data_IF_837729426994
#
_entry.id   IF_837729426994
#
_cell.length_a   1.000
_cell.length_b   1.000
_cell.length_c   1.000
_cell.angle_alpha   90.00
_cell.angle_beta   90.00
_cell.angle_gamma   90.00
#
_symmetry.space_group_name_H-M   'P 1'
#
loop_
_entity.id
_entity.type
_entity.pdbx_description
1 polymer ?
#
# COMPACT_ATOMS: atom_id res chain seq x y z
N UNK A 1 29.89 37.05 21.57
CA UNK A 1 28.21 36.19 20.78
C UNK A 1 28.66 35.56 20.22
N UNK A 2 27.42 34.98 19.93
CA UNK A 2 27.05 33.88 19.37
C UNK A 2 27.59 32.31 19.68
N UNK A 3 26.24 31.54 20.64
CA UNK A 3 25.18 31.17 19.69
C UNK A 3 24.20 31.86 20.39
N UNK A 4 22.52 32.43 19.53
CA UNK A 4 21.35 32.87 20.69
C UNK A 4 20.30 31.93 20.39
N UNK A 5 20.84 30.55 20.91
CA UNK A 5 19.92 29.53 21.27
C UNK A 5 19.06 29.14 20.04
N UNK A 6 19.85 29.30 18.40
CA UNK A 6 18.83 29.55 17.44
C UNK A 6 19.71 28.34 16.60
N UNK A 7 18.74 27.30 16.13
CA UNK A 7 19.10 26.37 15.71
C UNK A 7 18.34 26.38 14.14
N UNK A 8 19.30 26.10 13.08
CA UNK A 8 18.47 26.00 11.92
C UNK A 8 18.83 24.45 10.94
N UNK A 9 18.27 24.26 10.34
CA UNK A 9 17.64 22.34 10.46
C UNK A 9 17.60 22.80 8.48
N UNK A 10 18.15 22.12 7.58
CA UNK A 10 17.90 22.18 6.18
C UNK A 10 17.56 20.51 6.19
N UNK A 11 16.80 19.93 5.63
CA UNK A 11 15.80 18.78 5.28
C UNK A 11 15.75 18.90 3.94
N UNK A 12 16.69 18.36 2.66
CA UNK A 12 15.85 18.31 1.43
C UNK A 12 15.43 16.93 1.60
N UNK A 13 14.15 16.73 1.37
CA UNK A 13 12.96 15.79 0.83
C UNK A 13 11.89 15.66 -0.45
N UNK A 14 11.98 14.67 -1.32
CA UNK A 14 10.50 15.15 -1.98
C UNK A 14 9.60 14.96 -1.31
N UNK A 15 9.01 14.88 -0.31
CA UNK A 15 7.80 15.46 1.00
C UNK A 15 7.80 16.71 0.99
N UNK A 16 8.86 17.49 0.66
CA UNK A 16 8.31 18.99 0.68
C UNK A 16 7.45 19.76 -0.04
N UNK A 17 7.90 18.78 -1.68
CA UNK A 17 7.32 18.90 -2.94
C UNK A 17 5.46 18.73 -2.79
N UNK A 18 4.70 19.40 -3.63
CA UNK A 18 3.36 19.19 -3.59
C UNK A 18 2.75 17.62 -3.93
N UNK A 19 1.88 17.78 -2.74
CA UNK A 19 1.41 15.99 -3.16
C UNK A 19 0.86 15.20 -4.35
N UNK A 20 0.71 16.33 -4.89
CA UNK A 20 -0.19 15.54 -6.11
C UNK A 20 1.18 15.26 -7.35
N UNK A 21 2.72 15.88 -6.87
CA UNK A 21 3.78 15.11 -7.75
C UNK A 21 4.40 13.63 -7.09
N UNK A 22 3.51 13.07 -5.81
CA UNK A 22 4.44 12.14 -5.16
C UNK A 22 3.05 10.76 -5.16
N UNK A 23 1.85 11.10 -5.45
CA UNK A 23 0.95 10.37 -5.44
C UNK A 23 -0.06 10.28 -6.43
N UNK A 24 -0.23 9.48 -6.72
CA UNK A 24 -1.11 8.24 -7.86
C UNK A 24 -2.76 7.98 -6.81
N UNK A 25 -4.04 7.65 -7.59
CA UNK A 25 -4.70 6.71 -6.75
C UNK A 25 -4.72 5.65 -7.59
N UNK A 26 -3.96 5.53 -9.22
CA UNK A 26 -4.19 4.28 -9.35
C UNK A 26 -2.81 3.30 -9.19
N UNK A 27 -2.70 2.59 -10.09
CA UNK A 27 -1.22 1.67 -9.97
C UNK A 27 0.18 2.03 -10.67
N UNK A 28 -0.60 3.19 -11.40
CA UNK A 28 0.72 3.91 -12.34
C UNK A 28 1.31 5.47 -11.69
N UNK A 29 2.02 5.64 -11.95
CA UNK A 29 3.15 6.77 -11.94
C UNK A 29 3.77 6.89 -13.25
N UNK A 30 3.08 8.59 -14.00
CA UNK A 30 3.76 8.66 -14.69
C UNK A 30 5.05 9.69 -14.78
N UNK A 31 5.99 10.03 -15.94
CA UNK A 31 7.35 10.56 -16.22
C UNK A 31 6.70 12.17 -15.96
N UNK A 32 5.62 12.48 -16.66
CA UNK A 32 5.51 13.66 -16.64
C UNK A 32 5.00 14.26 -15.20
N UNK A 33 4.99 13.84 -14.72
CA UNK A 33 4.38 13.93 -13.12
C UNK A 33 5.49 14.11 -12.21
N UNK A 34 6.56 12.66 -12.04
CA UNK A 34 7.60 12.11 -11.35
C UNK A 34 9.04 11.92 -11.89
N UNK A 35 9.45 12.27 -13.02
CA UNK A 35 10.52 12.12 -13.74
C UNK A 35 10.60 10.67 -13.69
N UNK A 36 9.93 9.99 -13.34
CA UNK A 36 10.00 8.38 -13.14
C UNK A 36 8.61 7.72 -13.47
N UNK A 37 8.50 6.36 -14.30
CA UNK A 37 7.73 5.67 -14.85
C UNK A 37 7.33 4.99 -14.19
N UNK A 38 6.18 4.47 -13.34
CA UNK A 38 6.21 3.13 -12.13
C UNK A 38 4.71 2.26 -13.45
N UNK A 39 4.72 1.45 -13.16
CA UNK A 39 3.64 0.48 -13.61
C UNK A 39 3.45 -0.94 -12.44
N UNK A 40 2.81 -1.25 -12.11
CA UNK A 40 2.42 -1.92 -11.37
C UNK A 40 1.60 -2.89 -11.68
N UNK A 41 1.07 -2.88 -12.49
CA UNK A 41 -0.13 -3.38 -13.10
C UNK A 41 0.13 -5.13 -13.57
N UNK A 42 1.35 -5.44 -14.15
CA UNK A 42 1.81 -6.64 -14.14
C UNK A 42 2.13 -7.53 -13.06
N UNK A 43 1.84 -6.58 -11.86
CA UNK A 43 1.85 -7.38 -10.39
C UNK A 43 0.13 -8.23 -10.49
N UNK A 44 -0.85 -7.71 -11.05
CA UNK A 44 -2.25 -8.02 -10.34
C UNK A 44 -2.47 -9.49 -10.91
N UNK A 45 -1.67 -9.90 -11.43
CA UNK A 45 -1.96 -11.68 -11.63
C UNK A 45 -3.58 -11.96 -11.90
N UNK A 46 -4.32 -11.17 -12.65
CA UNK A 46 -5.77 -11.54 -13.07
C UNK A 46 -5.91 -12.82 -13.88
N UNK A 47 -6.43 -13.63 -13.35
CA UNK A 47 -7.02 -14.95 -13.19
C UNK A 47 -6.15 -15.96 -12.72
N UNK A 48 -5.25 -15.52 -11.79
CA UNK A 48 -4.25 -16.68 -10.95
C UNK A 48 -4.94 -16.49 -9.53
N UNK A 49 -4.05 -17.02 -8.65
CA UNK A 49 -4.65 -16.96 -7.22
C UNK A 49 -3.99 -15.91 -6.47
N UNK A 50 -4.27 -15.42 -5.52
CA UNK A 50 -4.14 -14.36 -4.76
C UNK A 50 -2.89 -14.49 -4.30
N UNK A 51 -1.85 -13.42 -3.98
CA UNK A 51 -0.98 -13.60 -3.11
C UNK A 51 -1.00 -13.94 -1.72
N UNK A 52 -0.09 -14.67 -1.02
CA UNK A 52 -0.40 -15.62 0.49
C UNK A 52 0.86 -14.59 1.16
N UNK A 53 1.07 -14.03 2.44
CA UNK A 53 1.47 -13.29 3.05
C UNK A 53 1.33 -14.41 4.62
N UNK A 54 2.09 -14.87 5.24
CA UNK A 54 1.58 -15.73 5.98
C UNK A 54 2.22 -14.77 7.29
N UNK A 55 1.29 -13.97 8.33
CA UNK A 55 1.70 -13.69 9.84
C UNK A 55 2.02 -15.13 10.99
N UNK A 56 2.03 -14.26 11.93
CA UNK A 56 2.32 -15.52 13.10
C UNK A 56 0.99 -16.37 13.53
N UNK A 57 -0.30 -15.40 13.82
CA UNK A 57 -1.58 -15.63 14.05
C UNK A 57 -2.45 -15.49 13.12
N UNK A 58 -1.89 -14.96 11.70
CA UNK A 58 -2.84 -14.34 10.74
C UNK A 58 -2.46 -15.04 9.14
N UNK A 59 -3.01 -14.91 8.46
CA UNK A 59 -2.73 -15.49 7.25
C UNK A 59 -3.45 -13.76 6.37
N UNK A 60 -2.37 -13.48 5.43
CA UNK A 60 -3.06 -12.52 4.56
C UNK A 60 -2.95 -12.37 3.05
N UNK A 61 -3.99 -12.40 2.39
CA UNK A 61 -4.63 -12.57 0.71
C UNK A 61 -4.43 -11.06 0.86
N UNK A 62 -3.93 -11.23 -0.87
CA UNK A 62 -3.26 -9.76 -0.79
C UNK A 62 -3.81 -9.66 -2.89
N UNK A 63 -4.81 -8.84 -3.08
CA UNK A 63 -4.59 -8.86 -4.82
C UNK A 63 -4.08 -7.08 -5.12
N UNK A 64 -3.20 -7.39 -5.80
CA UNK A 64 -2.21 -5.92 -5.80
C UNK A 64 -3.05 -5.50 -6.90
N UNK A 65 -3.41 -3.78 -7.51
CA UNK A 65 -3.95 -3.37 -8.80
C UNK A 65 -5.10 -4.16 -9.01
N UNK A 66 -6.09 -4.82 -8.04
CA UNK A 66 -7.02 -5.57 -8.79
C UNK A 66 -7.54 -6.68 -9.56
N UNK A 67 -6.32 -7.29 -9.48
CA UNK A 67 -6.20 -9.00 -10.23
C UNK A 67 -7.52 -9.56 -9.31
N UNK A 68 -6.56 -10.92 -8.53
CA UNK A 68 -7.52 -11.76 -8.23
C UNK A 68 -8.56 -11.73 -7.37
N UNK A 69 -9.43 -11.81 -7.12
CA UNK A 69 -10.43 -11.77 -6.45
C UNK A 69 -9.80 -12.32 -4.71
N UNK A 70 -10.20 -12.00 -3.93
CA UNK A 70 -9.52 -12.48 -2.33
C UNK A 70 -11.14 -13.38 -1.92
N UNK A 71 -11.26 -14.25 -2.30
CA UNK A 71 -12.58 -14.77 -2.10
C UNK A 71 -12.51 -15.16 -0.40
N UNK A 72 -11.74 -15.19 0.57
CA UNK A 72 -11.50 -16.02 1.53
C UNK A 72 -12.51 -14.40 2.58
N UNK A 73 -12.80 -12.82 1.88
CA UNK A 73 -13.54 -11.98 2.73
C UNK A 73 -14.76 -12.01 1.96
N UNK A 74 -15.09 -12.67 1.15
CA UNK A 74 -16.37 -12.86 0.30
C UNK A 74 -16.75 -11.31 0.33
N UNK A 75 -16.04 -10.23 0.03
CA UNK A 75 -15.84 -8.80 -0.44
C UNK A 75 -15.39 -8.79 -1.98
N UNK A 76 -15.96 -8.50 -2.95
CA UNK A 76 -15.33 -8.08 -4.33
C UNK A 76 -14.28 -7.34 -4.88
N UNK A 77 -14.49 -6.20 -3.63
CA UNK A 77 -13.44 -4.92 -3.54
C UNK A 77 -12.48 -4.93 -2.21
N UNK A 78 -12.22 -5.98 -1.63
CA UNK A 78 -10.88 -5.95 -1.18
C UNK A 78 -9.58 -6.44 -1.36
N UNK A 79 -8.95 -5.82 -1.40
CA UNK A 79 -7.45 -5.38 -2.06
C UNK A 79 -6.73 -6.53 -0.92
N UNK A 80 -6.98 -6.42 0.35
CA UNK A 80 -6.43 -7.36 1.59
C UNK A 80 -7.25 -7.79 2.55
N UNK A 81 -7.16 -8.88 2.11
CA UNK A 81 -7.84 -9.74 3.76
C UNK A 81 -7.02 -10.21 4.54
N UNK A 82 -7.57 -10.30 5.50
CA UNK A 82 -6.51 -11.14 6.74
C UNK A 82 -8.09 -11.45 7.58
N UNK A 83 -6.72 -12.83 7.58
CA UNK A 83 -7.70 -14.02 7.89
C UNK A 83 -7.05 -14.53 9.29
N UNK A 84 -7.98 -15.44 10.52
CA UNK A 84 -7.28 -15.84 11.19
C UNK A 84 -7.42 -17.07 11.35
N UNK A 85 -5.40 -17.72 11.78
CA UNK A 85 -5.34 -19.39 11.47
C UNK A 85 -6.02 -20.27 12.02
N UNK A 86 -6.43 -19.58 12.79
CA UNK A 86 -7.09 -20.75 14.38
C UNK A 86 -8.87 -20.98 13.63
N UNK A 87 -9.35 -19.89 13.21
CA UNK A 87 -10.42 -20.15 12.45
C UNK A 87 -10.89 -18.66 11.60
N UNK A 88 -10.68 -19.67 10.29
CA UNK A 88 -10.73 -19.13 9.19
C UNK A 88 -12.22 -18.53 8.42
N UNK A 89 -12.95 -18.20 9.85
CA UNK A 89 -14.34 -17.58 9.79
C UNK A 89 -14.05 -16.01 10.24
N UNK A 90 -12.66 -15.95 10.81
CA UNK A 90 -12.56 -14.88 11.64
C UNK A 90 -11.84 -13.76 10.34
N UNK A 91 -12.32 -13.13 9.19
CA UNK A 91 -11.79 -12.67 8.16
C UNK A 91 -12.41 -11.23 8.68
N UNK A 92 -11.24 -10.17 7.92
CA UNK A 92 -11.51 -8.68 8.45
C UNK A 92 -10.86 -8.25 6.96
N UNK A 93 -11.23 -7.04 6.65
CA UNK A 93 -11.22 -6.47 5.20
C UNK A 93 -9.93 -5.64 5.87
N UNK A 94 -8.11 -5.74 5.28
CA UNK A 94 -7.91 -4.66 5.65
C UNK A 94 -7.03 -3.67 4.75
N UNK A 95 -8.38 -3.36 3.56
CA UNK A 95 -7.89 -2.02 2.45
C UNK A 95 -8.51 -2.70 1.45
N UNK A 96 -9.25 -1.82 0.79
CA UNK A 96 -10.27 -1.86 -0.47
C UNK A 96 -9.38 -0.85 -1.41
N UNK A 97 -9.76 -2.39 -2.49
CA UNK A 97 -9.47 -1.52 -4.21
C UNK A 97 -9.67 -0.36 -4.52
N UNK A 98 -10.77 0.68 -3.90
CA UNK A 98 -11.09 1.83 -4.51
C UNK A 98 -10.32 2.53 -3.62
N UNK A 99 -9.81 2.34 -2.99
CA UNK A 99 -9.46 3.38 -1.83
C UNK A 99 -7.74 2.94 -1.88
N UNK A 100 -7.34 3.73 -2.45
CA UNK A 100 -5.96 3.32 -2.85
C UNK A 100 -5.06 4.64 -3.16
N UNK A 101 -3.53 4.45 -2.42
CA UNK A 101 -2.57 5.53 -3.31
C UNK A 101 -1.11 4.61 -3.18
N UNK A 102 -0.48 5.29 -4.66
CA UNK A 102 0.54 4.55 -5.13
C UNK A 102 1.82 5.64 -4.98
N UNK A 103 2.64 5.43 -3.96
CA UNK A 103 3.59 6.58 -3.45
C UNK A 103 4.87 6.41 -3.83
N UNK A 104 5.79 7.70 -4.70
CA UNK A 104 6.84 7.57 -4.76
C UNK A 104 7.70 8.76 -3.96
N UNK A 105 8.27 8.62 -2.89
CA UNK A 105 8.99 9.61 -2.84
C UNK A 105 10.48 9.20 -2.22
N UNK A 106 11.60 10.06 -2.44
CA UNK A 106 13.02 9.56 -1.66
C UNK A 106 13.52 8.35 -2.24
N UNK A 107 13.27 7.67 -3.18
CA UNK A 107 13.44 6.28 -3.66
C UNK A 107 12.49 5.52 -2.86
N UNK A 108 11.91 5.22 -2.57
CA UNK A 108 10.76 4.73 -1.44
C UNK A 108 9.58 4.43 -2.41
N UNK A 109 9.36 3.33 -2.86
CA UNK A 109 7.48 3.14 -3.28
C UNK A 109 7.00 1.81 -2.39
N UNK A 110 5.61 2.94 -2.89
CA UNK A 110 4.86 2.78 -1.40
C UNK A 110 3.36 2.43 -2.07
N UNK A 111 2.76 1.23 -1.99
CA UNK A 111 1.16 0.81 -2.55
C UNK A 111 0.24 1.07 -0.91
N UNK A 112 -0.64 1.91 -0.87
CA UNK A 112 -1.27 1.81 0.32
C UNK A 112 -2.56 1.59 -0.19
N UNK A 113 -3.44 1.19 0.45
CA UNK A 113 -4.79 0.44 0.91
C UNK A 113 -5.81 0.73 2.10
N UNK A 114 -6.46 1.23 2.06
CA UNK A 114 -7.00 2.41 3.04
C UNK A 114 -8.61 1.71 2.91
N UNK A 115 -9.57 1.96 4.03
CA UNK A 115 -10.57 1.98 4.28
C UNK A 115 -11.46 0.78 4.38
N UNK A 116 -10.38 -0.42 4.81
CA UNK A 116 -11.30 -1.38 5.32
C UNK A 116 -12.30 -1.73 6.79
N UNK A 117 -12.46 -2.52 7.49
CA UNK A 117 -12.83 -2.86 8.34
C UNK A 117 -12.45 -2.45 9.67
N UNK A 118 -13.53 -2.16 10.54
CA UNK A 118 -12.90 -0.93 11.70
C UNK A 118 -12.43 -1.71 12.81
N UNK A 119 -11.29 -1.50 13.40
CA UNK A 119 -10.65 -2.04 14.52
C UNK A 119 -11.48 -1.55 15.63
N UNK A 120 -10.82 -1.97 16.89
CA UNK A 120 -11.85 -1.88 18.35
C UNK A 120 -11.67 -0.42 18.33
N UNK A 121 -10.30 -0.09 18.42
CA UNK A 121 -9.90 1.66 18.54
C UNK A 121 -11.06 2.38 17.80
N UNK A 122 -11.74 2.10 16.37
CA UNK A 122 -12.20 3.10 15.95
C UNK A 122 -11.75 3.27 14.61
N UNK A 123 -10.74 3.26 14.18
CA UNK A 123 -9.62 3.24 13.17
C UNK A 123 -9.80 1.89 12.09
N UNK A 124 -10.08 2.69 11.07
CA UNK A 124 -10.79 1.50 9.72
C UNK A 124 -8.73 1.03 9.47
N UNK A 125 -9.18 -0.57 9.34
CA UNK A 125 -7.77 -1.17 8.53
C UNK A 125 -6.88 -0.21 7.48
N UNK A 126 -6.11 -0.67 7.30
CA UNK A 126 -5.20 0.01 6.17
C UNK A 126 -3.93 -1.01 6.07
N UNK A 127 -3.40 -1.39 4.80
CA UNK A 127 -2.39 -1.95 4.77
C UNK A 127 -1.30 -1.36 3.56
N UNK A 128 -0.15 -1.44 4.37
CA UNK A 128 1.07 -0.35 3.61
C UNK A 128 2.13 -2.11 2.72
N UNK A 129 2.44 -1.34 1.61
CA UNK A 129 2.66 -2.31 0.98
C UNK A 129 4.02 -1.73 0.55
N UNK A 130 5.41 -1.88 1.00
CA UNK A 130 6.56 -1.56 0.91
C UNK A 130 7.49 -2.44 -0.61
N UNK A 131 7.61 -1.31 -1.47
CA UNK A 131 8.10 -2.02 -2.89
C UNK A 131 9.52 -2.18 -2.59
N UNK A 132 10.25 -3.11 -2.87
CA UNK A 132 12.21 -2.87 -2.98
C UNK A 132 12.50 -3.40 -4.30
N UNK A 133 13.74 -2.61 -5.23
CA UNK A 133 13.73 -3.08 -6.46
C UNK A 133 14.58 -4.04 -6.52
N UNK A 134 14.30 -5.14 -6.90
CA UNK A 134 15.32 -6.68 -7.34
C UNK A 134 14.83 -6.76 -8.81
N UNK A 135 16.17 -6.95 -9.43
CA UNK A 135 15.94 -7.23 -10.96
C UNK A 135 15.84 -9.33 -11.09
N UNK A 136 16.14 -9.56 -10.29
CA UNK A 136 16.37 -11.06 -10.23
C UNK A 136 15.11 -11.73 -9.25
N UNK A 137 14.16 -11.20 -8.94
CA UNK A 137 13.20 -11.25 -7.81
C UNK A 137 12.30 -12.62 -8.27
#
# INVERSE_FOLDING_TARGET
AKSNCRYEVEWVTEYACPRDYLESRNCFLSSEQHDITIDLQPLSRVGDAPYTCEGEEYVFSLSVCGGAETPVCNEKDAAVCQVKKADSTQAKVAGRLQNQTLRYSDGDLTLIYFGGDECSSGFQRMSVINFECNKTA
#
